data_IF_764822020450
#
_entry.id   IF_764822020450
#
_cell.length_a   1.000
_cell.length_b   1.000
_cell.length_c   1.000
_cell.angle_alpha   90.00
_cell.angle_beta   90.00
_cell.angle_gamma   90.00
#
_symmetry.space_group_name_H-M   'P 1'
#
loop_
_entity.id
_entity.type
_entity.pdbx_description
1 polymer ?
#
# COMPACT_ATOMS: atom_id res chain seq x y z
N UNK A 1 0.21 10.83 28.08
CA UNK A 1 -0.72 11.01 26.76
C UNK A 1 0.47 11.28 25.37
N UNK A 2 1.15 11.77 25.73
CA UNK A 2 2.23 11.66 24.21
C UNK A 2 2.93 10.27 23.94
N UNK A 3 2.88 9.92 25.32
CA UNK A 3 3.60 8.47 24.63
C UNK A 3 2.94 7.34 24.67
N UNK A 4 1.52 7.30 24.61
CA UNK A 4 0.29 6.65 24.15
C UNK A 4 0.23 7.11 22.93
N UNK A 5 0.36 8.21 22.60
CA UNK A 5 0.08 8.41 21.26
C UNK A 5 0.79 7.68 20.08
N UNK A 6 1.92 8.10 20.51
CA UNK A 6 3.39 7.23 19.87
C UNK A 6 3.47 5.85 19.82
N UNK A 7 3.22 5.37 20.94
CA UNK A 7 2.67 3.77 20.83
C UNK A 7 2.03 3.60 19.79
N UNK A 8 0.79 3.72 20.08
CA UNK A 8 -0.44 3.37 19.17
C UNK A 8 -0.45 3.71 18.23
N UNK A 9 0.73 4.96 17.33
CA UNK A 9 0.87 5.06 16.15
C UNK A 9 1.94 4.04 15.72
N UNK A 10 2.76 3.84 16.50
CA UNK A 10 4.06 2.44 15.89
C UNK A 10 3.28 1.42 16.04
N UNK A 11 2.45 1.30 17.03
CA UNK A 11 1.62 -0.43 16.94
C UNK A 11 0.76 -0.46 15.58
N UNK A 12 0.36 0.86 15.10
CA UNK A 12 -0.61 0.89 14.05
C UNK A 12 0.56 0.43 12.70
N UNK A 13 1.48 0.68 12.72
CA UNK A 13 2.83 1.07 11.76
C UNK A 13 3.31 -0.44 11.59
N UNK A 14 3.53 -1.25 12.41
CA UNK A 14 4.03 -2.06 12.92
C UNK A 14 3.18 -3.49 12.08
N UNK A 15 1.38 -2.92 12.55
CA UNK A 15 0.26 -4.09 11.77
C UNK A 15 0.70 -3.59 10.33
N UNK A 16 0.55 -2.36 9.83
CA UNK A 16 0.47 -2.23 8.76
C UNK A 16 1.63 -3.07 7.73
N UNK A 17 3.17 -2.90 8.45
CA UNK A 17 3.78 -3.49 7.70
C UNK A 17 4.03 -4.63 7.82
N UNK A 18 4.02 -5.57 8.71
CA UNK A 18 3.56 -6.96 9.24
C UNK A 18 2.55 -7.20 8.00
N UNK A 19 1.49 -6.72 7.60
CA UNK A 19 0.79 -7.43 6.78
C UNK A 19 1.33 -6.99 4.91
N UNK A 20 1.55 -6.10 5.19
CA UNK A 20 2.84 -5.80 3.59
C UNK A 20 3.70 -6.88 3.41
N UNK A 21 4.66 -7.30 4.42
CA UNK A 21 5.28 -8.23 4.36
C UNK A 21 4.57 -9.75 3.92
N UNK A 22 3.80 -10.13 4.69
CA UNK A 22 2.52 -11.33 4.60
C UNK A 22 2.21 -11.34 3.05
N UNK A 23 1.82 -10.33 2.67
CA UNK A 23 0.96 -10.33 1.66
C UNK A 23 1.93 -10.56 0.39
N UNK A 24 3.09 -9.72 0.11
CA UNK A 24 4.00 -9.40 -0.45
C UNK A 24 4.79 -10.24 -0.79
N UNK A 25 5.35 -11.18 0.09
CA UNK A 25 6.54 -11.68 0.02
C UNK A 25 6.72 -13.19 -0.98
N UNK A 26 5.94 -13.71 -1.78
CA UNK A 26 5.75 -14.10 -2.65
C UNK A 26 5.84 -13.68 -4.14
N UNK A 27 5.42 -12.18 -4.13
CA UNK A 27 5.85 -11.64 -5.45
C UNK A 27 6.90 -10.76 -5.60
N UNK A 28 7.72 -10.39 -4.50
CA UNK A 28 8.93 -9.71 -4.50
C UNK A 28 9.77 -10.53 -4.05
N UNK A 29 11.39 -10.04 -4.20
CA UNK A 29 12.66 -10.02 -3.56
C UNK A 29 12.91 -9.51 -2.72
N UNK A 30 13.78 -9.79 -1.34
CA UNK A 30 13.91 -9.49 -0.21
C UNK A 30 14.25 -8.13 0.05
N UNK A 31 14.90 -7.31 -1.25
CA UNK A 31 15.35 -6.16 -1.38
C UNK A 31 14.47 -5.20 -1.76
N UNK A 32 13.51 -5.58 -2.61
CA UNK A 32 12.14 -4.67 -3.04
C UNK A 32 11.20 -4.78 -1.91
N UNK A 33 10.93 -5.89 -1.19
CA UNK A 33 10.38 -5.85 0.07
C UNK A 33 10.55 -4.82 0.93
N UNK A 34 11.93 -4.80 1.45
CA UNK A 34 12.33 -4.15 2.57
C UNK A 34 12.68 -2.84 1.80
N UNK A 35 12.84 -2.43 0.44
CA UNK A 35 12.39 -1.04 0.53
C UNK A 35 10.97 -0.50 0.34
N UNK A 36 9.91 -1.18 0.06
CA UNK A 36 8.40 -0.80 0.11
C UNK A 36 8.48 -0.51 1.07
N UNK A 37 8.81 -1.67 2.31
CA UNK A 37 8.44 -1.16 3.92
C UNK A 37 8.95 0.34 3.92
N UNK A 38 10.39 0.60 3.90
CA UNK A 38 10.47 2.24 4.32
C UNK A 38 9.69 3.10 3.25
N UNK A 39 9.20 2.82 2.00
CA UNK A 39 8.24 3.71 1.04
C UNK A 39 6.84 3.64 2.13
N UNK A 40 6.49 2.83 2.51
CA UNK A 40 4.97 2.86 3.54
C UNK A 40 5.24 3.42 4.53
N UNK A 41 6.46 3.41 5.59
CA UNK A 41 6.76 3.72 6.82
C UNK A 41 6.68 5.52 6.53
N UNK A 42 7.31 6.10 4.96
CA UNK A 42 7.77 7.72 4.90
C UNK A 42 6.53 7.81 4.53
N UNK A 43 5.51 6.78 4.01
CA UNK A 43 4.12 7.35 3.67
C UNK A 43 3.26 7.67 4.18
N UNK A 44 3.40 6.84 5.81
CA UNK A 44 2.39 7.06 6.91
C UNK A 44 2.93 8.44 7.90
N UNK A 45 4.17 8.53 7.86
CA UNK A 45 5.05 9.44 8.65
C UNK A 45 4.83 10.87 8.38
N UNK A 46 4.53 11.38 6.91
CA UNK A 46 4.65 12.22 6.22
C UNK A 46 3.13 12.82 5.69
N UNK A 47 3.33 13.88 5.11
CA UNK A 47 2.15 14.36 4.57
C UNK A 47 2.93 14.72 3.35
N UNK A 48 3.80 14.65 3.22
CA UNK A 48 4.27 14.60 1.42
C UNK A 48 4.19 13.61 0.92
N UNK A 49 4.17 12.90 -0.90
CA UNK A 49 4.76 11.93 -0.91
C UNK A 49 5.88 11.28 -0.92
N UNK A 50 6.33 10.03 -0.54
CA UNK A 50 7.83 10.20 -0.22
C UNK A 50 8.39 9.63 -1.82
N UNK A 51 9.63 9.84 -2.09
CA UNK A 51 10.84 9.58 -2.94
C UNK A 51 11.02 8.50 -3.24
N UNK A 52 10.01 7.74 -4.47
CA UNK A 52 9.98 6.44 -4.28
C UNK A 52 11.10 6.15 -5.74
N UNK A 53 11.51 4.71 -6.12
CA UNK A 53 12.24 4.34 -7.58
C UNK A 53 11.12 2.88 -7.93
N UNK A 54 10.28 2.83 -8.58
CA UNK A 54 9.38 1.94 -9.40
C UNK A 54 9.70 0.61 -8.31
N UNK A 55 9.29 -0.39 -8.44
CA UNK A 55 9.27 -1.65 -7.60
C UNK A 55 7.93 -2.48 -8.55
N UNK A 56 8.50 -3.13 -9.65
CA UNK A 56 8.00 -4.28 -10.17
C UNK A 56 7.61 -5.66 -9.15
N UNK A 57 6.14 -5.77 -9.18
CA UNK A 57 5.95 -7.17 -8.48
C UNK A 57 6.07 -7.99 -9.91
N UNK A 58 5.93 -9.56 -9.03
CA UNK A 58 5.65 -10.52 -10.06
C UNK A 58 4.25 -10.33 -10.95
N UNK A 59 4.43 -10.82 -12.06
CA UNK A 59 3.25 -10.41 -13.08
C UNK A 59 2.02 -11.54 -12.88
N UNK A 60 1.94 -12.65 -11.79
CA UNK A 60 0.62 -12.71 -11.25
C UNK A 60 -0.30 -11.84 -10.44
N UNK A 61 0.63 -11.13 -9.98
CA UNK A 61 -0.63 -9.45 -9.37
C UNK A 61 -1.04 -8.97 -10.52
N UNK A 62 -2.06 -8.09 -10.32
CA UNK A 62 -2.95 -7.67 -11.57
C UNK A 62 -2.72 -6.20 -10.79
N UNK A 63 -3.16 -5.22 -11.59
CA UNK A 63 -3.95 -3.94 -11.53
C UNK A 63 -4.74 -3.87 -10.11
N UNK A 64 -5.47 -5.10 -9.92
CA UNK A 64 -6.53 -5.10 -9.09
C UNK A 64 -6.57 -5.02 -7.79
N UNK A 65 -5.19 -6.32 -7.86
CA UNK A 65 -4.62 -6.62 -6.51
C UNK A 65 -4.04 -5.52 -6.00
N UNK A 66 -3.18 -4.76 -7.22
CA UNK A 66 -2.37 -3.74 -6.55
C UNK A 66 -3.39 -2.45 -5.96
N UNK A 67 -4.31 -2.54 -6.01
CA UNK A 67 -5.52 -1.10 -5.97
C UNK A 67 -5.90 -1.81 -4.80
N UNK A 68 -6.26 -3.02 -4.35
CA UNK A 68 -6.94 -3.59 -2.78
C UNK A 68 -5.87 -3.24 -1.61
N UNK A 69 -4.60 -3.71 -2.60
CA UNK A 69 -2.90 -3.92 -1.63
C UNK A 69 -3.33 -2.14 -1.06
N UNK A 70 -3.01 -1.20 -2.06
CA UNK A 70 -3.01 0.23 -1.68
C UNK A 70 -4.33 0.61 -0.73
N UNK A 71 -5.28 0.59 -0.55
CA UNK A 71 -6.74 0.81 -0.17
C UNK A 71 -6.62 0.15 1.07
N UNK A 72 -6.32 -1.11 1.34
CA UNK A 72 -5.69 -1.42 2.74
C UNK A 72 -5.13 -0.91 3.61
N UNK A 73 -3.96 -0.39 2.89
CA UNK A 73 -2.94 0.53 3.53
C UNK A 73 -3.13 1.47 3.81
N UNK A 74 -3.40 2.01 2.88
CA UNK A 74 -4.35 3.83 2.85
C UNK A 74 -6.08 3.69 3.97
N UNK A 75 -6.49 2.58 4.30
CA UNK A 75 -7.82 2.43 5.44
C UNK A 75 -7.08 2.37 6.42
N UNK A 76 -6.07 1.55 6.71
CA UNK A 76 -5.31 1.35 8.00
C UNK A 76 -4.83 2.46 8.63
N UNK A 77 -4.27 3.40 7.45
CA UNK A 77 -3.34 4.76 8.24
C UNK A 77 -4.43 5.58 7.95
N UNK A 78 -5.63 6.00 7.41
CA UNK A 78 -6.72 6.89 7.77
C UNK A 78 -6.20 7.98 6.42
N UNK A 79 -5.18 7.81 5.34
CA UNK A 79 -5.24 8.34 4.73
C UNK A 79 -6.30 8.74 3.30
N UNK A 80 -6.20 9.44 2.95
CA UNK A 80 -7.07 9.77 1.87
C UNK A 80 -7.28 9.39 0.35
N UNK A 81 -8.15 9.13 -0.10
CA UNK A 81 -8.20 8.00 -0.94
C UNK A 81 -7.03 8.55 -2.50
N UNK A 82 -7.05 10.00 -2.55
CA UNK A 82 -6.21 10.39 -3.20
C UNK A 82 -5.01 10.34 -2.91
N UNK A 83 -4.17 10.45 -1.72
CA UNK A 83 -3.07 10.38 -1.78
C UNK A 83 -2.35 9.05 -1.78
N UNK A 84 -3.28 7.87 -1.66
CA UNK A 84 -3.21 6.26 -1.37
C UNK A 84 -2.75 5.98 -2.92
N UNK A 85 -4.10 6.26 -3.83
CA UNK A 85 -3.89 5.86 -5.26
C UNK A 85 -2.64 7.07 -5.87
N UNK A 86 -1.84 7.89 -5.40
CA UNK A 86 -1.19 8.66 -5.70
C UNK A 86 0.50 7.93 -5.26
N UNK A 87 0.52 7.53 -4.28
CA UNK A 87 1.02 6.82 -3.57
C UNK A 87 1.61 5.54 -4.17
N UNK A 88 0.55 4.47 -4.41
CA UNK A 88 0.73 3.32 -5.26
C UNK A 88 1.08 2.96 -6.79
N UNK A 89 0.26 4.70 -7.74
CA UNK A 89 0.51 4.71 -8.88
C UNK A 89 2.20 5.13 -8.85
N UNK A 90 2.84 5.55 -8.20
CA UNK A 90 4.26 5.98 -8.13
C UNK A 90 5.19 4.53 -7.88
N UNK A 91 4.69 3.98 -6.73
CA UNK A 91 5.56 2.76 -6.17
C UNK A 91 5.18 1.34 -7.48
N UNK A 92 4.21 1.53 -8.05
CA UNK A 92 4.03 0.32 -8.95
C UNK A 92 3.78 0.85 -9.83
N UNK A 93 4.19 1.81 -10.72
CA UNK A 93 4.31 2.07 -11.79
C UNK A 93 4.02 1.61 -13.48
N UNK A 94 4.93 0.51 -13.33
CA UNK A 94 4.97 -1.06 -14.25
C UNK A 94 2.77 -1.43 -13.96
N UNK A 95 2.90 -1.86 -13.02
CA UNK A 95 1.63 -2.56 -12.79
C UNK A 95 0.65 -1.85 -13.02
N UNK A 96 1.09 -0.19 -12.74
CA UNK A 96 -0.45 0.69 -12.70
C UNK A 96 -0.29 1.70 -14.10
N UNK A 97 0.86 1.24 -14.82
CA UNK A 97 0.97 1.99 -16.24
C UNK A 97 -0.15 2.59 -16.94
N UNK A 98 -1.36 1.44 -17.28
CA UNK A 98 -1.98 1.67 -17.66
C UNK A 98 -3.85 2.44 -17.53
N UNK A 99 -3.04 2.31 -15.52
CA UNK A 99 -4.69 3.49 -14.88
C UNK A 99 -3.99 4.98 -14.35
N UNK A 100 -4.72 5.94 -14.92
CA UNK A 100 -4.64 7.14 -14.31
C UNK A 100 -4.96 7.38 -12.68
N UNK A 101 -4.43 7.90 -11.99
CA UNK A 101 -4.44 8.22 -10.50
C UNK A 101 -6.29 8.38 -10.26
N UNK A 102 -6.66 9.02 -11.30
CA UNK A 102 -8.31 9.49 -11.27
C UNK A 102 -9.09 7.50 -10.73
N UNK A 103 -8.68 6.97 -11.48
CA UNK A 103 -9.12 5.79 -12.20
C UNK A 103 -8.71 4.87 -10.78
N UNK A 104 -7.78 4.87 -10.46
CA UNK A 104 -7.16 4.49 -9.40
C UNK A 104 -7.90 4.38 -8.30
N UNK A 105 -8.26 6.12 -7.85
CA UNK A 105 -8.57 6.39 -6.62
C UNK A 105 -10.47 5.87 -6.39
N UNK A 106 -10.77 6.01 -7.56
CA UNK A 106 -12.53 5.54 -7.73
C UNK A 106 -12.38 3.98 -7.72
N UNK A 107 -11.56 3.08 -8.03
CA UNK A 107 -11.82 2.04 -8.55
C UNK A 107 -10.96 1.00 -7.36
N UNK A 108 -10.21 1.67 -6.41
CA UNK A 108 -9.41 0.77 -5.45
C UNK A 108 -10.01 0.07 -4.47
N UNK A 109 -11.66 0.40 -4.09
CA UNK A 109 -12.29 -0.75 -3.04
C UNK A 109 -13.33 -1.29 -3.69
N UNK A 110 -13.07 -1.63 -5.64
CA UNK A 110 -14.39 -2.42 -5.80
C UNK A 110 -13.61 -3.42 -5.94
N UNK A 111 -14.83 -4.21 -5.59
CA UNK A 111 -14.94 -6.03 -5.31
C UNK A 111 -14.71 -7.03 -6.42
N UNK A 112 -13.98 -7.51 -6.62
CA UNK A 112 -13.56 -8.64 -7.57
C UNK A 112 -13.12 -10.07 -6.77
N UNK A 113 -13.94 -11.11 -7.52
CA UNK A 113 -13.96 -12.43 -7.31
C UNK A 113 -12.63 -13.08 -7.41
N UNK A 114 -11.94 -12.31 -8.54
CA UNK A 114 -10.52 -13.31 -8.99
C UNK A 114 -9.46 -12.36 -8.71
N UNK A 115 -9.56 -12.12 -7.59
CA UNK A 115 -8.26 -11.16 -7.53
C UNK A 115 -7.60 -11.80 -6.21
N UNK A 116 -6.02 -11.89 -6.32
CA UNK A 116 -5.56 -12.28 -5.31
C UNK A 116 -5.39 -11.73 -3.89
N UNK A 117 -5.09 -10.46 -3.64
CA UNK A 117 -5.20 -9.50 -2.37
C UNK A 117 -6.89 -9.34 -2.56
N UNK A 118 -7.34 -9.56 -1.44
CA UNK A 118 -8.36 -9.05 -1.25
C UNK A 118 -8.43 -7.59 -0.50
N UNK A 119 -9.29 -7.13 -0.16
CA UNK A 119 -9.98 -5.76 0.45
C UNK A 119 -10.48 -6.30 1.97
N UNK A 120 -9.46 -5.73 2.74
CA UNK A 120 -9.61 -6.06 4.45
C UNK A 120 -9.60 -5.04 4.91
N UNK A 121 -10.31 -4.54 6.21
CA UNK A 121 -10.48 -3.52 6.81
C UNK A 121 -10.18 -3.56 8.00
N UNK A 122 -9.48 -4.92 8.63
CA UNK A 122 -9.33 -5.13 9.84
C UNK A 122 -7.63 -5.25 10.18
N UNK A 123 -6.73 -4.51 9.48
CA UNK A 123 -5.37 -4.50 9.51
C UNK A 123 -5.10 -3.90 10.44
N UNK A 124 -5.87 -2.76 10.96
CA UNK A 124 -4.84 -1.99 12.33
C UNK A 124 -6.50 -1.28 12.55
#
# INVERSE_FOLDING_TARGET
AMAEKERASQEKLDKVLTYVKQTLVLYLNETDLNRLCGYVTEYYMSDTQPKVEHIKVDSQLKTIDIMHFGWNIGKAFGKPRLQTATFIKRVFAHTLRDSEISTIERKMSHTESECRIKLDRKIA
#
